data_IF_816000590087
#
_entry.id   IF_816000590087
#
_cell.length_a   1.000
_cell.length_b   1.000
_cell.length_c   1.000
_cell.angle_alpha   90.00
_cell.angle_beta   90.00
_cell.angle_gamma   90.00
#
_symmetry.space_group_name_H-M   'P 1'
#
loop_
_entity.id
_entity.type
_entity.pdbx_description
1 polymer ?
#
# COMPACT_ATOMS: atom_id res chain seq x y z
N UNK A 1 -7.91 -39.80 -42.98
CA UNK A 1 -6.91 -38.95 -43.44
C UNK A 1 -7.00 -37.79 -42.46
N UNK A 2 -6.10 -38.24 -41.72
CA UNK A 2 -5.65 -37.48 -39.80
C UNK A 2 -4.85 -36.27 -41.29
N UNK A 3 -5.41 -34.51 -40.67
CA UNK A 3 -5.01 -33.39 -40.87
C UNK A 3 -4.59 -33.21 -39.70
N UNK A 4 -2.94 -33.35 -39.97
CA UNK A 4 -1.86 -33.15 -38.50
C UNK A 4 -2.28 -31.57 -38.78
N UNK A 5 -2.92 -31.01 -37.91
CA UNK A 5 -2.38 -29.47 -37.67
C UNK A 5 -1.67 -29.25 -37.01
N UNK A 6 -0.43 -28.83 -37.82
CA UNK A 6 0.69 -28.33 -37.34
C UNK A 6 0.41 -26.51 -37.11
N UNK A 7 0.51 -26.23 -35.80
CA UNK A 7 0.71 -25.14 -34.98
C UNK A 7 1.52 -24.57 -35.86
N UNK A 8 0.80 -22.69 -36.26
CA UNK A 8 2.01 -22.03 -36.77
C UNK A 8 3.10 -21.55 -36.35
N UNK A 9 3.96 -21.09 -36.81
CA UNK A 9 5.21 -20.39 -36.32
C UNK A 9 5.30 -18.91 -35.77
N UNK A 10 5.95 -18.91 -34.59
CA UNK A 10 5.36 -17.87 -33.48
C UNK A 10 6.36 -16.98 -32.72
N UNK A 11 6.75 -15.93 -33.54
CA UNK A 11 7.48 -15.16 -32.60
C UNK A 11 6.77 -14.21 -31.00
N UNK A 12 7.67 -14.77 -29.92
CA UNK A 12 6.93 -14.57 -29.27
C UNK A 12 7.71 -13.39 -28.49
N UNK A 13 7.50 -12.37 -27.75
CA UNK A 13 7.79 -11.15 -26.53
C UNK A 13 7.31 -11.48 -25.47
N UNK A 14 8.67 -11.48 -24.67
CA UNK A 14 8.42 -11.37 -23.17
C UNK A 14 8.56 -10.19 -22.31
N UNK A 15 7.39 -9.81 -21.19
CA UNK A 15 7.82 -8.76 -20.30
C UNK A 15 8.20 -9.71 -19.24
N UNK A 16 9.12 -10.18 -18.32
CA UNK A 16 9.21 -10.25 -17.07
C UNK A 16 9.26 -9.54 -15.83
N UNK A 17 8.28 -9.84 -14.72
CA UNK A 17 8.44 -9.21 -13.91
C UNK A 17 7.45 -9.81 -13.04
N UNK A 18 6.91 -8.65 -11.81
CA UNK A 18 5.64 -9.54 -10.70
C UNK A 18 3.97 -9.36 -11.67
N UNK A 19 3.77 -8.72 -12.83
CA UNK A 19 2.89 -8.74 -13.85
C UNK A 19 3.84 -9.38 -15.01
N UNK A 20 3.71 -10.50 -15.02
CA UNK A 20 4.35 -11.24 -15.93
C UNK A 20 3.61 -11.25 -17.90
N UNK A 21 4.27 -10.76 -18.93
CA UNK A 21 3.26 -10.66 -19.45
C UNK A 21 3.81 -11.00 -21.27
N UNK A 22 3.31 -11.60 -22.36
CA UNK A 22 3.62 -12.30 -23.57
C UNK A 22 2.79 -11.59 -24.41
N UNK A 23 3.18 -11.89 -25.53
CA UNK A 23 2.92 -11.59 -26.84
C UNK A 23 3.10 -12.38 -28.51
N UNK A 24 2.42 -12.65 -28.83
CA UNK A 24 2.34 -13.81 -30.09
C UNK A 24 2.13 -12.80 -31.28
N UNK A 25 3.68 -13.23 -32.20
CA UNK A 25 3.33 -12.90 -33.58
C UNK A 25 3.27 -13.67 -34.95
N UNK A 26 3.03 -13.92 -35.56
CA UNK A 26 3.07 -14.27 -36.93
C UNK A 26 4.34 -14.30 -37.73
N UNK A 27 5.01 -15.27 -38.36
CA UNK A 27 6.01 -14.20 -39.67
C UNK A 27 5.97 -13.21 -40.50
N UNK A 28 4.80 -12.60 -40.55
CA UNK A 28 3.81 -11.64 -41.22
C UNK A 28 4.32 -10.64 -40.53
N UNK A 29 4.56 -10.94 -38.83
CA UNK A 29 4.13 -9.46 -37.97
C UNK A 29 3.05 -9.54 -37.78
N UNK A 30 1.64 -10.31 -37.95
CA UNK A 30 0.71 -9.92 -37.65
C UNK A 30 0.58 -10.54 -35.96
N UNK A 31 -0.77 -9.80 -35.11
CA UNK A 31 -1.00 -10.24 -33.88
C UNK A 31 -1.54 -11.46 -33.62
N UNK A 32 -1.18 -12.35 -32.81
CA UNK A 32 -1.85 -13.58 -32.46
C UNK A 32 -2.48 -13.45 -31.04
N UNK A 33 -1.44 -12.87 -30.21
CA UNK A 33 -2.53 -12.81 -28.95
C UNK A 33 -1.73 -12.36 -28.22
N UNK A 34 -1.65 -11.36 -27.17
CA UNK A 34 -1.49 -10.74 -26.38
C UNK A 34 -2.17 -11.12 -24.51
N UNK A 35 -1.04 -11.36 -23.67
CA UNK A 35 -1.31 -11.83 -22.25
C UNK A 35 -1.22 -11.20 -21.46
N UNK A 36 -1.36 -10.61 -20.12
CA UNK A 36 -0.55 -10.84 -18.94
C UNK A 36 -1.51 -11.23 -17.25
N UNK A 37 -0.67 -11.18 -16.41
CA UNK A 37 -1.14 -12.06 -14.82
C UNK A 37 -0.39 -12.03 -14.26
N UNK A 38 -0.80 -11.58 -13.10
CA UNK A 38 0.17 -11.34 -12.14
C UNK A 38 0.78 -12.94 -11.81
N UNK A 39 1.76 -12.84 -10.98
CA UNK A 39 2.26 -14.40 -11.13
C UNK A 39 2.33 -15.59 -12.07
N UNK A 40 2.24 -14.83 -13.06
CA UNK A 40 2.28 -15.88 -14.09
C UNK A 40 3.45 -16.87 -14.14
N UNK A 41 3.19 -18.52 -13.94
CA UNK A 41 4.51 -19.02 -13.75
C UNK A 41 4.83 -19.38 -15.47
N UNK A 42 5.89 -19.52 -15.39
CA UNK A 42 7.25 -20.32 -16.92
C UNK A 42 6.14 -21.43 -17.51
N UNK A 43 5.84 -22.12 -16.10
CA UNK A 43 5.07 -23.64 -17.21
C UNK A 43 4.12 -23.30 -17.64
N UNK A 44 3.30 -22.30 -17.24
CA UNK A 44 1.33 -21.69 -17.94
C UNK A 44 1.88 -21.02 -19.05
N UNK A 45 2.59 -20.21 -19.01
CA UNK A 45 3.61 -19.27 -20.03
C UNK A 45 3.29 -20.24 -21.37
N UNK A 46 4.41 -21.13 -21.20
CA UNK A 46 4.66 -21.79 -22.45
C UNK A 46 3.26 -22.93 -22.50
N UNK A 47 2.64 -23.71 -21.88
CA UNK A 47 1.48 -24.06 -22.33
C UNK A 47 1.02 -23.28 -23.21
N UNK A 48 0.26 -22.06 -22.82
CA UNK A 48 -0.92 -21.05 -23.26
C UNK A 48 -0.20 -20.80 -24.56
N UNK A 49 1.67 -20.81 -24.72
CA UNK A 49 2.10 -20.12 -25.79
C UNK A 49 1.95 -21.64 -26.74
N UNK A 50 2.50 -22.50 -26.38
CA UNK A 50 2.24 -24.17 -27.19
C UNK A 50 0.73 -24.65 -27.39
N UNK A 51 -0.26 -23.62 -26.93
CA UNK A 51 -1.66 -23.80 -27.76
C UNK A 51 -2.10 -23.02 -29.31
N UNK A 52 -1.18 -22.05 -29.12
CA UNK A 52 -1.43 -21.24 -29.79
C UNK A 52 -0.86 -21.73 -30.88
N UNK A 53 0.79 -21.71 -30.90
CA UNK A 53 1.79 -21.49 -31.60
C UNK A 53 3.09 -21.96 -31.30
N UNK A 54 3.96 -22.77 -32.62
CA UNK A 54 5.48 -23.37 -32.05
C UNK A 54 6.07 -22.19 -32.29
N UNK A 55 6.50 -21.69 -31.19
CA UNK A 55 7.73 -21.06 -30.81
C UNK A 55 9.30 -20.85 -31.44
N UNK A 56 9.52 -20.14 -32.17
CA UNK A 56 10.92 -20.53 -32.77
C UNK A 56 12.39 -18.56 -32.69
N UNK A 57 11.20 -18.04 -31.75
CA UNK A 57 11.79 -16.98 -32.07
C UNK A 57 11.30 -16.28 -30.63
N UNK A 58 11.99 -15.97 -29.47
CA UNK A 58 11.90 -15.41 -28.63
C UNK A 58 12.48 -13.80 -27.94
N UNK A 59 11.69 -12.70 -27.86
CA UNK A 59 12.39 -11.61 -27.63
C UNK A 59 12.19 -10.79 -25.92
N UNK A 60 12.93 -10.03 -25.88
CA UNK A 60 13.10 -9.08 -24.61
C UNK A 60 13.62 -7.68 -24.88
N UNK A 61 12.68 -6.57 -24.01
CA UNK A 61 13.21 -5.60 -23.71
C UNK A 61 14.18 -4.61 -23.17
N UNK A 62 15.31 -6.06 -22.63
CA UNK A 62 16.64 -5.77 -22.07
C UNK A 62 17.57 -5.73 -22.71
N UNK A 63 18.54 -5.46 -22.64
CA UNK A 63 20.01 -5.87 -23.05
C UNK A 63 20.53 -6.78 -22.53
N UNK A 64 20.32 -6.86 -21.10
CA UNK A 64 20.23 -8.55 -20.65
C UNK A 64 19.57 -9.20 -20.34
N UNK A 65 19.52 -10.46 -21.14
CA UNK A 65 18.04 -11.30 -21.36
C UNK A 65 18.30 -11.53 -19.63
N UNK A 66 16.74 -11.70 -19.35
CA UNK A 66 16.25 -12.21 -17.71
C UNK A 66 16.28 -13.41 -17.69
N UNK A 67 16.46 -14.16 -17.32
CA UNK A 67 16.63 -15.57 -16.31
C UNK A 67 15.52 -15.87 -16.99
N UNK A 68 14.14 -15.59 -16.68
CA UNK A 68 12.96 -15.82 -17.38
C UNK A 68 12.79 -16.10 -18.10
N UNK A 69 13.22 -15.34 -19.40
CA UNK A 69 13.10 -15.02 -21.35
C UNK A 69 14.63 -16.17 -21.48
N UNK A 70 15.30 -16.18 -20.59
CA UNK A 70 16.37 -17.49 -21.13
C UNK A 70 16.13 -19.10 -20.80
N UNK A 71 15.11 -18.83 -19.79
CA UNK A 71 14.69 -20.57 -19.00
C UNK A 71 13.56 -20.83 -20.18
N UNK A 72 12.80 -19.55 -20.35
CA UNK A 72 11.73 -19.64 -21.75
C UNK A 72 12.46 -20.40 -22.99
N UNK A 73 13.19 -19.77 -23.63
CA UNK A 73 14.06 -19.84 -24.91
C UNK A 73 14.24 -21.63 -24.71
N UNK A 74 14.75 -22.08 -23.49
CA UNK A 74 15.58 -23.14 -23.39
C UNK A 74 14.58 -24.24 -23.34
N UNK A 75 13.32 -23.90 -22.64
CA UNK A 75 12.66 -24.85 -22.67
C UNK A 75 11.50 -25.07 -23.63
N UNK A 76 11.07 -23.84 -24.41
CA UNK A 76 10.58 -23.69 -25.82
C UNK A 76 11.60 -24.72 -27.10
N UNK A 77 12.77 -24.09 -26.99
CA UNK A 77 13.66 -24.22 -28.13
C UNK A 77 13.67 -23.10 -29.08
N UNK A 78 13.35 -21.82 -28.64
CA UNK A 78 13.09 -20.39 -29.39
C UNK A 78 14.56 -19.86 -29.18
N UNK A 79 14.93 -19.90 -30.57
CA UNK A 79 16.46 -18.86 -30.56
C UNK A 79 15.73 -17.51 -29.40
N UNK A 80 16.77 -16.88 -28.39
CA UNK A 80 16.62 -15.63 -27.42
C UNK A 80 17.42 -14.57 -28.34
N UNK A 81 16.88 -13.58 -28.48
CA UNK A 81 16.67 -11.82 -29.23
C UNK A 81 16.65 -11.24 -28.61
N UNK A 82 17.75 -10.34 -28.19
CA UNK A 82 17.37 -9.24 -27.03
C UNK A 82 18.33 -7.64 -27.49
N UNK A 83 17.93 -7.05 -27.60
CA UNK A 83 18.73 -5.32 -27.79
C UNK A 83 19.82 -5.38 -27.44
N UNK A 84 20.83 -4.28 -27.69
CA UNK A 84 22.28 -4.22 -27.46
C UNK A 84 22.13 -3.17 -26.41
N UNK A 85 20.81 -1.75 -26.47
CA UNK A 85 20.75 -1.12 -24.96
C UNK A 85 19.11 -1.35 -24.96
N UNK A 86 19.02 -1.16 -23.53
CA UNK A 86 17.20 -1.70 -22.97
C UNK A 86 16.38 -0.55 -24.20
N UNK A 87 15.40 -1.27 -24.47
CA UNK A 87 14.23 -0.40 -25.19
C UNK A 87 13.78 1.28 -24.20
N UNK A 88 14.04 2.19 -24.63
CA UNK A 88 13.39 3.18 -23.78
C UNK A 88 11.89 3.19 -24.27
N UNK A 89 11.14 3.37 -23.32
CA UNK A 89 9.66 4.24 -23.74
C UNK A 89 9.38 4.42 -25.24
N UNK A 90 9.84 5.54 -25.24
CA UNK A 90 9.65 6.39 -26.44
C UNK A 90 9.45 5.53 -27.63
N UNK A 91 11.04 4.38 -27.29
CA UNK A 91 10.92 3.30 -28.52
C UNK A 91 9.68 2.75 -29.19
N UNK A 92 9.53 2.21 -27.96
CA UNK A 92 8.29 1.00 -27.55
C UNK A 92 6.71 1.80 -28.53
N UNK A 93 7.20 3.27 -27.87
CA UNK A 93 5.48 3.68 -28.07
C UNK A 93 5.46 4.12 -29.29
N UNK A 94 6.86 4.40 -30.21
CA UNK A 94 6.86 4.40 -31.56
C UNK A 94 6.72 3.51 -32.49
N UNK A 95 7.22 2.29 -32.06
CA UNK A 95 6.88 1.10 -33.10
C UNK A 95 5.46 0.44 -32.37
N UNK A 96 5.06 0.60 -31.42
CA UNK A 96 3.49 0.12 -30.90
C UNK A 96 2.62 1.56 -31.93
N UNK A 97 2.93 2.39 -32.35
CA UNK A 97 2.07 3.38 -32.91
C UNK A 97 1.68 3.27 -35.10
N UNK A 98 3.08 2.16 -35.27
CA UNK A 98 3.03 1.84 -36.69
C UNK A 98 2.29 0.35 -36.92
N UNK A 99 2.15 -0.32 -35.71
CA UNK A 99 1.13 -1.14 -35.74
C UNK A 99 -0.22 -1.01 -35.13
N UNK A 100 -1.24 -0.91 -35.72
CA UNK A 100 -2.49 -0.40 -35.42
C UNK A 100 -2.88 -1.16 -34.10
N UNK A 101 -1.94 -2.02 -32.96
CA UNK A 101 -2.36 -2.95 -32.55
C UNK A 101 -1.98 -2.30 -30.73
N UNK A 102 -2.82 -2.22 -29.95
CA UNK A 102 -2.35 -1.85 -28.02
C UNK A 102 -2.68 -3.09 -27.37
N UNK A 103 -1.86 -3.99 -26.51
CA UNK A 103 -2.30 -4.54 -25.78
C UNK A 103 -3.13 -3.73 -24.85
N UNK A 104 -3.89 -4.94 -24.07
CA UNK A 104 -4.97 -4.28 -23.06
C UNK A 104 -4.13 -3.74 -22.03
N UNK A 105 -2.69 -3.40 -21.31
CA UNK A 105 -1.97 -3.63 -20.16
C UNK A 105 -0.97 -2.68 -21.02
N UNK A 106 0.02 -1.59 -19.99
CA UNK A 106 0.93 -1.68 -20.07
C UNK A 106 2.04 -2.65 -20.33
N UNK A 107 1.70 -3.86 -19.52
CA UNK A 107 2.71 -5.06 -19.46
C UNK A 107 2.66 -5.52 -21.05
N UNK A 108 1.68 -6.07 -21.30
CA UNK A 108 0.98 -6.32 -23.02
C UNK A 108 1.84 -5.30 -24.06
N UNK A 109 1.29 -4.55 -23.78
CA UNK A 109 2.52 -3.58 -24.61
C UNK A 109 4.02 -3.80 -24.42
N UNK A 110 4.52 -3.49 -23.73
CA UNK A 110 5.87 -3.65 -23.21
C UNK A 110 6.33 -4.93 -24.17
N UNK A 111 5.97 -6.38 -23.48
CA UNK A 111 5.80 -7.22 -24.15
C UNK A 111 5.49 -7.68 -25.66
N UNK A 112 4.48 -7.00 -26.35
CA UNK A 112 4.21 -6.73 -28.00
C UNK A 112 5.91 -6.15 -28.27
N UNK A 113 6.02 -4.80 -28.10
CA UNK A 113 7.11 -4.09 -28.21
C UNK A 113 8.44 -5.08 -28.53
N UNK A 114 8.97 -5.66 -27.50
CA UNK A 114 9.57 -6.88 -27.61
C UNK A 114 9.65 -8.14 -28.80
N UNK A 115 7.98 -8.44 -29.03
CA UNK A 115 7.84 -9.17 -29.89
C UNK A 115 8.14 -8.45 -31.89
N UNK A 116 7.62 -7.26 -31.44
CA UNK A 116 8.30 -6.65 -32.70
C UNK A 116 9.34 -6.11 -32.60
N UNK A 117 10.39 -6.06 -32.30
CA UNK A 117 11.79 -5.77 -31.87
C UNK A 117 12.90 -7.06 -32.45
N UNK A 118 11.70 -8.29 -32.44
CA UNK A 118 12.17 -9.22 -32.64
C UNK A 118 11.75 -9.58 -33.99
N UNK A 119 11.09 -9.22 -34.47
CA UNK A 119 10.43 -9.38 -35.66
C UNK A 119 11.16 -8.55 -36.83
N UNK A 120 11.84 -7.44 -36.14
CA UNK A 120 12.35 -6.01 -37.39
C UNK A 120 13.58 -6.87 -37.49
N UNK A 121 13.97 -7.36 -36.39
CA UNK A 121 15.90 -7.79 -36.48
C UNK A 121 15.62 -9.08 -37.67
N UNK A 122 15.01 -9.66 -37.38
CA UNK A 122 14.93 -11.11 -38.15
C UNK A 122 13.66 -11.26 -39.65
N UNK A 123 13.47 -9.96 -39.71
CA UNK A 123 12.36 -9.40 -41.41
C UNK A 123 13.17 -10.16 -42.41
N UNK A 124 14.34 -9.19 -42.68
CA UNK A 124 15.29 -9.72 -43.72
C UNK A 124 15.55 -11.66 -43.53
N UNK A 125 16.04 -11.65 -42.67
CA UNK A 125 16.38 -13.22 -43.08
C UNK A 125 14.92 -14.24 -42.77
N UNK A 126 13.80 -13.84 -42.40
CA UNK A 126 12.33 -14.61 -42.74
C UNK A 126 12.00 -14.34 -44.02
N UNK A 127 11.93 -12.79 -44.56
CA UNK A 127 11.93 -12.75 -46.43
C UNK A 127 13.13 -14.05 -47.41
N UNK A 128 13.97 -13.70 -46.58
CA UNK A 128 15.01 -14.87 -48.16
C UNK A 128 14.49 -15.96 -47.99
N UNK A 129 13.85 -16.34 -46.34
CA UNK A 129 13.74 -18.25 -46.47
C UNK A 129 12.40 -18.28 -47.21
N UNK A 130 11.55 -17.54 -47.13
CA UNK A 130 10.27 -17.74 -47.78
C UNK A 130 10.49 -17.67 -49.28
N UNK A 131 11.19 -16.07 -49.71
CA UNK A 131 11.72 -16.35 -51.12
C UNK A 131 12.34 -17.23 -51.98
N UNK A 132 12.99 -18.40 -51.18
CA UNK A 132 13.54 -19.56 -51.31
C UNK A 132 13.06 -20.56 -51.08
N UNK A 133 12.09 -20.87 -50.07
CA UNK A 133 11.12 -21.66 -50.21
C UNK A 133 10.06 -21.47 -51.12
N UNK A 134 9.66 -20.55 -51.67
CA UNK A 134 9.05 -20.59 -52.53
C UNK A 134 9.15 -20.72 -54.23
N UNK A 135 10.72 -20.03 -54.53
CA UNK A 135 11.54 -20.60 -55.27
C UNK A 135 12.02 -21.77 -55.64
N UNK A 136 12.17 -22.66 -54.75
CA UNK A 136 12.51 -23.84 -54.60
C UNK A 136 11.47 -25.01 -54.57
N UNK A 137 10.28 -24.55 -54.22
CA UNK A 137 9.09 -24.88 -53.61
C UNK A 137 9.01 -26.30 -53.03
N UNK A 138 10.08 -25.57 -51.68
CA UNK A 138 9.85 -26.95 -50.36
C UNK A 138 8.78 -27.12 -49.63
N UNK A 139 8.43 -28.42 -49.65
CA UNK A 139 7.54 -29.06 -49.40
C UNK A 139 7.55 -28.56 -47.64
N UNK A 140 8.27 -28.75 -46.81
CA UNK A 140 7.55 -27.97 -45.83
C UNK A 140 8.54 -27.11 -45.44
N UNK A 141 7.80 -26.24 -45.66
CA UNK A 141 7.99 -25.23 -45.14
C UNK A 141 8.66 -24.57 -44.02
N UNK A 142 7.66 -24.79 -42.91
CA UNK A 142 8.02 -24.42 -41.50
C UNK A 142 9.21 -25.42 -41.28
N UNK A 143 9.46 -26.58 -41.20
CA UNK A 143 10.80 -27.15 -40.88
C UNK A 143 11.88 -26.32 -41.18
N UNK A 144 11.96 -26.08 -42.52
CA UNK A 144 13.04 -25.59 -43.13
C UNK A 144 13.11 -24.27 -42.65
N UNK A 145 12.16 -23.12 -42.43
CA UNK A 145 12.27 -22.23 -41.46
C UNK A 145 12.84 -22.30 -40.24
N UNK A 146 12.73 -23.06 -39.93
CA UNK A 146 13.32 -23.54 -38.37
C UNK A 146 14.99 -24.06 -38.11
N UNK A 147 14.80 -24.93 -39.27
CA UNK A 147 16.31 -25.29 -39.47
C UNK A 147 17.22 -23.99 -39.85
N UNK A 148 16.81 -23.18 -40.82
CA UNK A 148 17.48 -22.23 -41.72
C UNK A 148 17.84 -21.15 -40.11
N UNK A 149 17.00 -20.77 -39.17
CA UNK A 149 17.11 -20.33 -38.14
C UNK A 149 18.30 -20.62 -37.02
N UNK A 150 17.89 -21.97 -36.74
CA UNK A 150 18.90 -22.65 -35.95
C UNK A 150 20.03 -23.13 -36.13
N UNK A 151 20.50 -23.06 -37.56
CA UNK A 151 21.38 -23.85 -38.06
C UNK A 151 22.22 -22.54 -39.11
N UNK A 152 23.51 -23.00 -38.97
CA UNK A 152 24.46 -22.03 -39.61
C UNK A 152 24.73 -22.65 -41.19
N UNK A 153 23.40 -23.62 -41.78
CA UNK A 153 23.67 -24.56 -42.52
C UNK A 153 23.30 -23.66 -43.91
N UNK A 154 24.05 -23.64 -45.12
CA UNK A 154 23.31 -23.29 -46.60
C UNK A 154 22.23 -23.61 -46.73
N UNK A 155 21.03 -22.71 -47.63
CA UNK A 155 19.41 -22.99 -47.77
C UNK A 155 19.59 -24.61 -48.96
N UNK A 156 20.55 -24.97 -49.46
CA UNK A 156 20.53 -25.79 -50.31
C UNK A 156 21.06 -27.31 -49.67
N UNK A 157 22.30 -26.99 -48.60
CA UNK A 157 22.01 -28.25 -47.52
C UNK A 157 21.13 -28.46 -46.57
N UNK A 158 19.84 -27.59 -46.17
CA UNK A 158 19.13 -27.56 -45.54
C UNK A 158 18.19 -28.31 -46.26
N UNK A 159 17.36 -27.99 -47.69
CA UNK A 159 16.78 -28.24 -48.28
C UNK A 159 17.44 -30.12 -48.86
N UNK A 160 17.92 -30.39 -48.90
CA UNK A 160 18.76 -31.62 -48.93
C UNK A 160 18.91 -32.72 -47.55
N UNK A 161 18.79 -32.13 -46.50
CA UNK A 161 18.33 -32.87 -44.95
C UNK A 161 16.92 -33.12 -45.15
N UNK A 162 15.76 -32.29 -45.69
CA UNK A 162 14.74 -32.14 -45.27
C UNK A 162 14.47 -33.45 -46.63
N UNK A 163 14.78 -33.59 -48.27
CA UNK A 163 14.14 -34.00 -49.05
C UNK A 163 15.06 -35.55 -49.15
N UNK A 164 15.74 -35.48 -47.71
CA UNK A 164 16.21 -37.21 -47.82
C UNK A 164 15.24 -38.25 -46.30
N UNK A 165 14.09 -38.70 -46.82
CA UNK A 165 13.52 -39.57 -45.78
C UNK A 165 14.28 -40.57 -45.81
N UNK A 166 14.70 -40.86 -43.93
CA UNK A 166 15.60 -41.59 -43.29
C UNK A 166 15.16 -42.86 -43.66
N UNK A 167 16.02 -43.59 -44.83
CA UNK A 167 16.60 -44.16 -45.77
C UNK A 167 18.07 -44.44 -45.98
N UNK A 168 18.93 -43.23 -45.09
CA UNK A 168 20.29 -43.79 -45.58
C UNK A 168 20.83 -44.10 -44.20
N UNK A 169 20.95 -45.05 -43.45
CA UNK A 169 21.32 -45.25 -42.19
C UNK A 169 22.31 -47.06 -43.14
N UNK A 170 21.42 -48.10 -44.04
CA UNK A 170 21.85 -48.76 -44.66
C UNK A 170 22.75 -48.90 -45.71
N UNK A 171 22.98 -48.14 -46.11
CA UNK A 171 23.57 -47.54 -47.36
C UNK A 171 25.15 -46.97 -47.69
N UNK A 172 25.26 -46.19 -46.55
CA UNK A 172 26.93 -45.92 -46.48
C UNK A 172 27.62 -47.34 -45.94
N UNK A 173 26.90 -48.09 -45.06
CA UNK A 173 27.60 -49.26 -44.67
C UNK A 173 27.87 -50.03 -45.44
N UNK A 174 27.50 -50.04 -47.01
CA UNK A 174 27.82 -51.08 -47.70
C UNK A 174 28.92 -50.44 -48.57
N UNK A 175 29.76 -49.35 -48.71
CA UNK A 175 30.74 -48.93 -49.43
C UNK A 175 31.68 -48.25 -48.56
N UNK A 176 32.06 -48.62 -47.45
CA UNK A 176 32.80 -48.52 -46.14
C UNK A 176 33.30 -50.11 -45.82
N UNK A 177 32.34 -51.32 -45.98
CA UNK A 177 32.74 -52.62 -45.21
C UNK A 177 33.77 -52.66 -46.31
N UNK A 178 33.95 -52.73 -47.70
CA UNK A 178 35.08 -53.50 -48.49
C UNK A 178 36.66 -52.40 -48.66
N UNK A 179 37.02 -51.36 -48.18
CA UNK A 179 37.63 -50.96 -47.53
C UNK A 179 38.40 -51.29 -46.11
N UNK A 180 37.93 -51.74 -45.35
CA UNK A 180 38.43 -52.38 -44.19
C UNK A 180 38.60 -53.09 -43.54
N UNK A 181 39.27 -54.67 -43.99
CA UNK A 181 39.55 -55.60 -42.67
C UNK A 181 39.70 -54.98 -41.90
N UNK A 182 38.22 -55.44 -40.38
CA UNK A 182 38.08 -55.03 -39.20
C UNK A 182 39.56 -56.39 -39.06
N UNK A 183 40.55 -55.69 -38.29
CA UNK A 183 41.77 -56.66 -37.80
C UNK A 183 41.14 -57.29 -36.28
N UNK A 184 41.24 -58.45 -35.83
CA UNK A 184 41.60 -59.10 -34.50
C UNK A 184 41.19 -57.92 -33.35
N UNK A 185 41.98 -57.61 -33.69
CA UNK A 185 42.70 -56.55 -33.00
C UNK A 185 41.84 -55.08 -32.55
N UNK A 186 41.44 -54.76 -33.20
CA UNK A 186 40.38 -53.39 -33.65
C UNK A 186 38.99 -54.02 -32.74
N UNK A 187 38.84 -55.42 -32.85
CA UNK A 187 37.56 -56.16 -32.29
C UNK A 187 37.39 -55.57 -30.44
N UNK A 188 39.05 -56.22 -30.40
CA UNK A 188 39.04 -56.16 -28.79
C UNK A 188 39.02 -54.95 -28.41
N UNK A 189 40.04 -54.11 -28.96
CA UNK A 189 39.98 -52.39 -28.19
C UNK A 189 38.73 -51.89 -28.38
N UNK A 190 37.86 -52.08 -29.26
CA UNK A 190 36.34 -51.50 -29.45
C UNK A 190 35.27 -52.45 -28.33
N UNK A 191 35.63 -54.17 -28.01
CA UNK A 191 34.91 -54.67 -26.92
C UNK A 191 35.36 -54.25 -25.18
N UNK A 192 36.95 -53.39 -25.10
CA UNK A 192 37.12 -52.68 -23.77
C UNK A 192 36.69 -51.48 -23.78
N UNK A 193 36.41 -51.16 -24.75
CA UNK A 193 35.84 -49.34 -24.86
C UNK A 193 34.22 -49.30 -24.84
N UNK A 194 33.93 -50.83 -24.79
CA UNK A 194 32.62 -51.60 -24.78
C UNK A 194 31.69 -51.42 -23.13
N UNK A 195 33.09 -52.38 -23.02
CA UNK A 195 32.73 -52.42 -21.43
C UNK A 195 33.35 -50.83 -20.46
N UNK A 196 34.30 -50.32 -20.85
CA UNK A 196 34.08 -49.37 -19.93
C UNK A 196 32.82 -48.23 -20.01
N UNK A 197 32.20 -47.94 -21.50
CA UNK A 197 30.95 -47.29 -21.42
C UNK A 197 29.72 -48.31 -20.79
N UNK A 198 29.66 -49.19 -20.19
CA UNK A 198 28.90 -49.75 -19.90
C UNK A 198 28.55 -50.12 -18.94
N UNK A 199 30.15 -50.03 -17.93
CA UNK A 199 30.49 -49.72 -16.45
C UNK A 199 30.44 -48.51 -16.16
N UNK A 200 30.05 -47.02 -16.68
CA UNK A 200 30.29 -45.67 -17.34
C UNK A 200 28.47 -45.60 -16.69
N UNK A 201 27.92 -45.85 -17.76
CA UNK A 201 26.41 -45.69 -17.68
C UNK A 201 26.00 -46.76 -16.49
N UNK A 202 26.23 -47.42 -15.94
CA UNK A 202 25.93 -48.14 -14.83
C UNK A 202 25.98 -46.98 -13.70
N UNK A 203 27.27 -46.35 -13.64
CA UNK A 203 27.41 -45.36 -12.51
C UNK A 203 26.88 -44.18 -12.80
N UNK A 204 26.66 -43.76 -13.76
CA UNK A 204 25.66 -42.82 -14.36
C UNK A 204 24.34 -42.68 -14.00
N UNK A 205 23.94 -44.02 -13.89
CA UNK A 205 22.27 -44.20 -13.77
C UNK A 205 22.32 -44.81 -12.53
N UNK A 206 23.70 -45.10 -11.75
CA UNK A 206 23.58 -45.42 -10.10
C UNK A 206 23.05 -43.52 -9.89
N UNK A 207 24.32 -42.51 -10.43
CA UNK A 207 24.03 -41.09 -9.77
C UNK A 207 23.02 -40.87 -9.92
N UNK A 208 22.27 -40.87 -11.32
CA UNK A 208 20.98 -40.35 -11.60
C UNK A 208 19.63 -40.47 -10.47
N UNK A 209 19.91 -42.05 -10.21
CA UNK A 209 18.87 -42.86 -8.82
C UNK A 209 18.98 -41.72 -7.71
N UNK A 210 20.21 -41.74 -7.58
CA UNK A 210 20.54 -40.87 -6.23
C UNK A 210 19.99 -39.60 -5.96
N UNK A 211 20.48 -38.96 -7.05
CA UNK A 211 20.27 -37.63 -7.51
C UNK A 211 18.56 -37.42 -7.26
N UNK A 212 17.99 -38.24 -8.03
CA UNK A 212 16.12 -38.07 -7.78
C UNK A 212 15.75 -38.24 -6.89
N UNK A 213 16.60 -39.12 -5.55
CA UNK A 213 16.06 -39.55 -4.42
C UNK A 213 16.35 -38.42 -3.75
N UNK A 214 17.43 -37.60 -3.79
CA UNK A 214 18.03 -36.23 -2.92
C UNK A 214 16.68 -35.41 -3.60
N UNK A 215 16.79 -35.18 -5.01
CA UNK A 215 16.11 -33.85 -4.88
C UNK A 215 14.20 -34.49 -5.10
N UNK A 216 13.59 -35.42 -4.54
CA UNK A 216 12.67 -35.91 -3.84
C UNK A 216 12.65 -35.34 -2.11
N UNK A 217 13.68 -35.78 -1.77
CA UNK A 217 13.70 -35.29 -0.28
C UNK A 217 13.79 -33.56 -0.09
N UNK A 218 14.11 -32.79 -0.82
CA UNK A 218 14.70 -31.62 -1.04
C UNK A 218 13.08 -31.00 -1.51
N UNK A 219 12.53 -31.54 -2.34
CA UNK A 219 11.02 -30.94 -2.55
C UNK A 219 10.06 -31.00 -1.58
N UNK A 220 10.13 -32.46 -0.90
CA UNK A 220 9.15 -32.48 0.22
C UNK A 220 9.23 -31.89 1.42
N UNK A 221 11.03 -31.89 1.82
CA UNK A 221 11.65 -30.67 3.02
C UNK A 221 11.13 -29.18 2.61
N UNK A 222 11.15 -28.16 1.32
CA UNK A 222 10.70 -27.33 0.65
C UNK A 222 9.60 -26.75 0.94
N UNK A 223 8.26 -28.31 0.32
CA UNK A 223 6.98 -28.05 1.13
C UNK A 223 7.03 -28.35 2.45
N UNK A 224 7.36 -28.37 3.23
CA UNK A 224 7.02 -28.80 4.56
C UNK A 224 7.63 -27.24 5.13
N UNK A 225 8.93 -26.50 4.61
CA UNK A 225 9.02 -25.34 5.30
C UNK A 225 8.16 -24.09 4.48
N UNK A 226 7.04 -24.33 3.03
CA UNK A 226 6.54 -23.38 2.96
C UNK A 226 5.14 -23.40 3.94
N UNK A 227 4.93 -24.64 4.21
CA UNK A 227 3.57 -24.79 5.18
C UNK A 227 3.64 -23.93 6.86
N UNK A 228 5.06 -24.12 6.77
CA UNK A 228 5.73 -23.54 8.36
C UNK A 228 5.63 -22.46 8.15
N UNK A 229 6.10 -21.88 7.22
CA UNK A 229 6.28 -20.30 6.98
C UNK A 229 5.09 -19.73 6.94
N UNK A 230 3.90 -20.79 6.41
CA UNK A 230 2.38 -19.77 5.92
C UNK A 230 2.06 -19.47 7.28
N UNK A 231 2.08 -20.93 8.25
CA UNK A 231 1.14 -20.43 9.16
C UNK A 231 2.29 -19.52 10.34
N UNK A 232 2.92 -19.53 10.13
CA UNK A 232 3.81 -18.13 10.96
C UNK A 232 3.56 -16.73 10.27
N UNK A 233 3.35 -16.36 9.08
CA UNK A 233 2.89 -15.30 8.24
C UNK A 233 1.82 -15.12 9.13
N UNK A 234 0.73 -16.36 8.62
CA UNK A 234 -0.77 -15.73 9.46
C UNK A 234 -0.73 -15.37 10.60
N UNK A 235 0.26 -15.93 11.74
CA UNK A 235 0.03 -16.20 13.10
C UNK A 235 0.49 -14.28 13.22
N UNK A 236 1.31 -13.91 11.95
CA UNK A 236 2.26 -12.43 12.60
C UNK A 236 1.00 -11.32 11.98
N UNK A 237 0.46 -11.68 10.95
CA UNK A 237 -0.61 -10.79 10.16
C UNK A 237 -1.56 -10.72 11.05
N UNK A 238 -2.16 -12.02 11.52
CA UNK A 238 -3.23 -11.47 12.48
C UNK A 238 -3.05 -10.49 14.33
N UNK A 239 -1.73 -11.05 14.65
CA UNK A 239 -1.27 -10.22 16.09
C UNK A 239 -0.43 -8.88 15.60
N UNK A 240 -0.43 -8.33 14.04
CA UNK A 240 -0.26 -7.19 13.51
C UNK A 240 -1.31 -6.66 13.68
N UNK A 241 -2.44 -6.74 12.60
CA UNK A 241 -3.91 -6.07 12.92
C UNK A 241 -4.04 -6.22 14.12
N UNK A 242 -4.49 -6.82 15.30
CA UNK A 242 -4.92 -6.85 16.57
C UNK A 242 -3.70 -5.40 17.17
N UNK A 243 -2.31 -5.37 17.17
CA UNK A 243 -1.66 -4.67 17.72
C UNK A 243 -2.04 -2.95 16.77
N UNK A 244 -2.05 -3.00 15.44
CA UNK A 244 -2.69 -1.84 15.03
C UNK A 244 -3.81 -1.18 15.79
N UNK A 245 -4.84 -2.29 16.03
CA UNK A 245 -6.40 -1.85 16.69
C UNK A 245 -5.98 -1.37 17.81
N UNK A 246 -5.06 -1.73 18.83
CA UNK A 246 -4.52 -1.25 19.55
C UNK A 246 -4.03 -0.06 19.91
N UNK A 247 -3.15 0.29 18.80
CA UNK A 247 -2.24 1.41 18.93
C UNK A 247 -3.44 2.51 18.61
N UNK A 248 -4.30 2.40 17.43
CA UNK A 248 -5.40 3.24 17.20
C UNK A 248 -5.94 3.66 18.27
N UNK A 249 -6.62 2.59 19.06
CA UNK A 249 -7.68 2.86 20.30
C UNK A 249 -6.27 3.93 21.32
N UNK A 250 -5.15 3.60 21.44
CA UNK A 250 -4.44 3.91 22.54
C UNK A 250 -3.96 5.63 22.03
N UNK A 251 -3.58 6.28 21.11
CA UNK A 251 -3.69 7.14 20.23
C UNK A 251 -5.04 8.17 20.53
N UNK A 252 -6.19 7.18 20.39
CA UNK A 252 -7.39 8.24 20.15
C UNK A 252 -7.51 8.49 22.00
N UNK A 253 -7.30 7.59 23.43
CA UNK A 253 -7.32 7.96 24.02
C UNK A 253 -6.07 9.14 24.40
N UNK A 254 -4.69 8.98 24.56
CA UNK A 254 -4.01 9.54 24.37
C UNK A 254 -4.17 11.33 23.95
N UNK A 255 -4.91 11.29 22.93
CA UNK A 255 -5.29 12.86 22.03
C UNK A 255 -6.72 13.17 23.27
N UNK A 256 -7.55 12.56 23.85
CA UNK A 256 -8.30 12.45 24.29
C UNK A 256 -7.73 13.11 26.14
N UNK A 257 -6.89 12.63 26.92
CA UNK A 257 -6.09 13.09 28.01
C UNK A 257 -5.05 13.90 27.65
N UNK A 258 -5.42 14.55 26.44
CA UNK A 258 -3.89 15.54 25.77
C UNK A 258 -5.21 16.76 26.15
N UNK A 259 -6.18 16.69 25.44
CA UNK A 259 -7.31 17.60 25.56
C UNK A 259 -7.22 17.92 26.98
N UNK A 260 -7.94 17.01 27.57
CA UNK A 260 -8.04 17.37 29.00
C UNK A 260 -7.16 18.19 29.40
N UNK A 261 -5.57 18.05 29.76
CA UNK A 261 -4.91 18.48 30.52
C UNK A 261 -4.82 20.18 29.57
N UNK A 262 -4.86 20.04 28.66
CA UNK A 262 -4.74 21.22 28.03
C UNK A 262 -5.93 22.15 28.71
N UNK A 263 -7.12 21.74 28.58
CA UNK A 263 -8.51 22.80 29.31
C UNK A 263 -7.98 22.80 30.85
N UNK A 264 -7.55 21.89 31.41
CA UNK A 264 -7.40 21.68 32.94
C UNK A 264 -6.36 22.90 33.28
N UNK A 265 -5.18 23.18 32.50
CA UNK A 265 -4.05 23.82 32.75
C UNK A 265 -4.47 25.31 32.11
N UNK A 266 -5.44 25.28 31.32
CA UNK A 266 -6.02 27.12 30.96
C UNK A 266 -6.96 27.02 32.42
N UNK A 267 -7.93 26.12 32.84
CA UNK A 267 -8.63 26.63 34.08
C UNK A 267 -7.92 27.08 35.36
N UNK A 268 -6.51 26.27 35.55
CA UNK A 268 -5.47 26.83 36.76
C UNK A 268 -4.99 28.06 36.45
N UNK A 269 -4.18 28.33 34.80
CA UNK A 269 -4.15 29.55 34.74
C UNK A 269 -5.13 31.04 34.94
N UNK A 270 -6.58 30.67 34.72
CA UNK A 270 -7.02 31.64 34.97
C UNK A 270 -7.89 31.83 36.10
N UNK A 271 -7.74 30.92 37.26
CA UNK A 271 -7.46 30.80 38.22
C UNK A 271 -6.20 31.18 39.23
N UNK A 272 -5.50 31.08 38.43
CA UNK A 272 -4.26 31.81 39.04
C UNK A 272 -4.59 33.60 38.97
N UNK A 273 -4.78 33.99 37.72
CA UNK A 273 -4.83 35.21 37.00
C UNK A 273 -5.69 35.90 38.16
N UNK A 274 -7.09 35.33 38.60
CA UNK A 274 -8.46 35.32 39.29
C UNK A 274 -7.96 35.62 40.53
N UNK A 275 -7.35 34.84 40.91
CA UNK A 275 -6.16 35.08 42.86
C UNK A 275 -5.24 36.35 42.75
N UNK A 276 -4.28 36.35 41.68
CA UNK A 276 -3.63 37.45 41.55
C UNK A 276 -4.32 39.22 41.04
N UNK A 277 -5.55 38.89 40.72
CA UNK A 277 -6.44 40.02 40.53
C UNK A 277 -7.33 40.75 42.15
N UNK A 278 -7.59 39.49 42.58
CA UNK A 278 -8.39 39.47 44.13
C UNK A 278 -7.26 39.57 44.98
N UNK A 279 -6.08 39.64 45.03
CA UNK A 279 -5.31 40.46 46.23
C UNK A 279 -4.90 42.03 45.78
N UNK A 280 -5.12 42.78 44.59
CA UNK A 280 -5.38 43.42 44.35
C UNK A 280 -6.21 44.51 45.25
N UNK A 281 -6.07 45.74 46.25
CA UNK A 281 -6.72 46.22 47.00
C UNK A 281 -7.87 47.31 46.26
N UNK A 282 -7.95 47.41 45.71
CA UNK A 282 -8.90 48.31 44.33
C UNK A 282 -9.61 47.05 43.80
N UNK A 283 -10.17 45.85 44.34
CA UNK A 283 -11.04 44.70 43.37
C UNK A 283 -11.68 44.45 44.32
N UNK A 284 -13.01 44.59 44.35
CA UNK A 284 -13.65 43.76 45.23
C UNK A 284 -14.12 42.48 44.89
N UNK A 285 -14.42 41.55 45.30
CA UNK A 285 -14.99 39.55 45.50
C UNK A 285 -16.26 39.60 45.69
N UNK A 286 -16.94 39.51 44.35
CA UNK A 286 -18.58 39.48 44.45
C UNK A 286 -18.96 38.32 44.06
N UNK A 287 -19.88 37.28 44.77
CA UNK A 287 -20.42 35.97 44.86
C UNK A 287 -21.28 36.33 43.74
N UNK A 288 -21.40 35.13 42.70
CA UNK A 288 -22.07 34.86 41.40
C UNK A 288 -23.35 34.53 41.01
N UNK A 289 -24.89 34.27 41.15
CA UNK A 289 -25.45 34.23 40.94
C UNK A 289 -26.40 34.16 39.54
N UNK A 290 -26.50 33.07 39.16
CA UNK A 290 -27.55 32.90 37.64
C UNK A 290 -28.86 33.79 37.97
N UNK A 291 -29.48 33.22 38.73
CA UNK A 291 -31.27 33.06 39.66
C UNK A 291 -31.19 33.23 40.77
N UNK A 292 -32.47 33.56 41.70
CA UNK A 292 -32.57 33.72 43.13
C UNK A 292 -33.68 32.76 43.43
N UNK A 293 -33.50 31.66 42.73
CA UNK A 293 -33.95 29.84 42.74
C UNK A 293 -33.39 29.44 43.95
N UNK A 294 -34.34 28.57 44.45
CA UNK A 294 -34.26 27.89 45.68
C UNK A 294 -33.06 26.29 45.20
N UNK A 295 -33.47 25.87 43.96
CA UNK A 295 -32.73 24.61 43.58
C UNK A 295 -31.37 25.43 43.28
N UNK A 296 -31.09 26.73 42.87
CA UNK A 296 -29.60 27.09 42.75
C UNK A 296 -29.01 27.60 43.93
N UNK A 297 -29.67 28.05 45.01
CA UNK A 297 -29.20 28.60 46.22
C UNK A 297 -29.08 27.29 47.14
N UNK A 298 -29.69 25.94 46.74
CA UNK A 298 -29.10 24.85 47.73
C UNK A 298 -27.79 24.17 47.15
N UNK A 299 -27.56 24.35 45.43
CA UNK A 299 -26.38 23.65 44.89
C UNK A 299 -25.06 25.05 45.56
N UNK A 300 -25.07 26.13 45.61
CA UNK A 300 -24.19 27.14 45.42
C UNK A 300 -24.08 27.06 47.24
N UNK A 301 -25.12 27.63 48.18
CA UNK A 301 -24.96 28.13 49.28
C UNK A 301 -23.95 26.83 50.11
N UNK A 302 -23.56 25.43 49.54
CA UNK A 302 -22.35 24.84 50.13
C UNK A 302 -21.11 25.55 49.22
N UNK A 303 -21.03 25.62 48.79
CA UNK A 303 -19.44 26.37 47.85
C UNK A 303 -19.05 28.04 48.03
N UNK A 304 -20.31 28.27 48.29
CA UNK A 304 -20.50 30.20 48.46
C UNK A 304 -20.48 30.72 49.51
N UNK A 305 -20.61 30.17 50.77
CA UNK A 305 -20.57 30.27 52.26
C UNK A 305 -21.26 31.48 52.28
N UNK A 306 -22.61 31.86 52.04
CA UNK A 306 -23.30 33.59 52.18
C UNK A 306 -23.29 33.97 53.63
N UNK A 307 -22.34 34.76 54.09
CA UNK A 307 -22.03 35.26 55.34
C UNK A 307 -22.53 37.23 55.02
N UNK A 308 -22.86 37.44 56.52
CA UNK A 308 -23.51 39.13 56.75
C UNK A 308 -22.64 39.80 55.86
N UNK A 309 -23.16 40.76 54.97
CA UNK A 309 -22.90 42.11 54.34
C UNK A 309 -22.29 41.55 53.08
N UNK A 310 -22.12 40.44 52.44
CA UNK A 310 -22.00 39.81 51.26
C UNK A 310 -22.86 40.69 50.30
N UNK A 311 -21.93 41.10 49.10
CA UNK A 311 -22.29 41.66 47.68
C UNK A 311 -22.44 40.01 46.57
N UNK A 312 -23.82 40.13 46.17
CA UNK A 312 -24.22 38.95 45.24
C UNK A 312 -24.59 39.47 44.18
N UNK A 313 -23.76 39.29 43.24
CA UNK A 313 -24.12 39.91 41.60
C UNK A 313 -25.26 38.25 40.91
N UNK A 314 -26.61 39.13 40.55
CA UNK A 314 -27.40 37.91 39.88
C UNK A 314 -27.50 38.58 38.56
N UNK A 315 -28.16 37.33 37.93
CA UNK A 315 -27.77 37.47 36.04
C UNK A 315 -29.18 38.05 35.88
N UNK A 316 -30.49 37.28 36.79
CA UNK A 316 -31.51 37.26 36.66
C UNK A 316 -32.47 37.72 37.98
N UNK A 317 -33.09 38.61 38.35
CA UNK A 317 -33.74 38.98 39.39
C UNK A 317 -35.46 38.47 39.35
N UNK A 318 -35.57 38.11 38.38
CA UNK A 318 -36.85 37.59 38.00
C UNK A 318 -37.99 36.40 38.66
N UNK A 319 -36.37 35.77 38.91
CA UNK A 319 -36.96 34.35 38.82
C UNK A 319 -35.98 33.86 40.61
N UNK A 320 -37.25 34.25 40.96
CA UNK A 320 -37.18 34.53 42.66
C UNK A 320 -37.92 33.06 43.64
N UNK A 321 -37.18 33.11 44.64
CA UNK A 321 -37.83 32.16 45.71
C UNK A 321 -37.88 33.09 46.77
N UNK A 322 -39.39 32.95 47.72
CA UNK A 322 -39.40 33.81 49.18
C UNK A 322 -38.54 33.16 50.00
N UNK A 323 -38.42 32.20 50.61
CA UNK A 323 -37.49 31.43 51.60
C UNK A 323 -35.72 32.57 50.92
N UNK A 324 -35.46 32.54 50.18
CA UNK A 324 -34.22 33.09 49.71
C UNK A 324 -33.83 34.04 49.49
N UNK A 325 -35.40 35.39 48.88
CA UNK A 325 -35.36 36.57 49.98
C UNK A 325 -34.96 36.59 51.06
N UNK A 326 -35.55 36.05 51.77
CA UNK A 326 -35.62 35.74 53.59
C UNK A 326 -34.44 35.44 53.92
N UNK A 327 -34.03 34.66 53.25
CA UNK A 327 -32.40 34.31 53.87
C UNK A 327 -31.13 35.68 53.61
N UNK A 328 -31.43 36.22 52.64
CA UNK A 328 -30.88 36.95 52.66
C UNK A 328 -31.02 38.52 53.01
N UNK A 329 -31.92 38.54 53.45
CA UNK A 329 -32.64 39.65 54.30
C UNK A 329 -32.32 39.69 55.45
N UNK A 330 -32.48 38.36 56.23
CA UNK A 330 -31.98 38.04 57.61
C UNK A 330 -30.10 38.09 57.47
N UNK A 331 -29.88 38.11 56.01
CA UNK A 331 -28.07 38.29 56.33
C UNK A 331 -27.58 39.63 55.80
N UNK A 332 -28.44 40.46 55.60
CA UNK A 332 -28.25 42.12 55.04
C UNK A 332 -27.16 42.03 53.46
N UNK A 333 -27.52 41.27 52.92
CA UNK A 333 -26.50 40.81 51.73
C UNK A 333 -27.24 42.00 50.65
N UNK A 334 -26.07 42.96 50.28
CA UNK A 334 -26.14 43.36 48.69
C UNK A 334 -26.27 42.39 47.46
N UNK A 335 -27.48 43.38 46.71
CA UNK A 335 -27.77 42.51 45.28
C UNK A 335 -27.41 43.42 44.08
N UNK A 336 -26.09 43.01 42.71
CA UNK A 336 -25.61 43.28 41.79
C UNK A 336 -26.18 43.31 40.61
N UNK A 337 -27.05 43.78 40.05
CA UNK A 337 -28.10 42.72 38.69
C UNK A 337 -27.40 44.09 37.35
N UNK A 338 -27.42 43.06 36.35
CA UNK A 338 -26.82 44.37 34.83
C UNK A 338 -28.30 44.03 34.28
N UNK A 339 -29.42 43.57 34.83
CA UNK A 339 -30.15 43.68 34.16
C UNK A 339 -31.68 44.38 35.37
N UNK A 340 -32.83 45.04 34.50
CA UNK A 340 -33.58 45.90 35.90
C UNK A 340 -34.35 44.78 36.66
N UNK A 341 -33.84 45.62 37.54
CA UNK A 341 -33.96 44.08 39.02
C UNK A 341 -36.08 44.12 39.18
N UNK A 342 -36.43 43.30 39.35
CA UNK A 342 -37.67 43.31 39.90
C UNK A 342 -37.93 43.94 40.65
N UNK A 343 -38.84 44.58 40.63
CA UNK A 343 -39.71 45.39 41.82
C UNK A 343 -40.20 44.69 43.11
N UNK A 344 -40.33 43.40 43.24
CA UNK A 344 -40.87 42.67 44.55
C UNK A 344 -38.91 42.42 45.25
N UNK A 345 -37.93 42.66 43.97
CA UNK A 345 -36.26 42.14 44.76
C UNK A 345 -36.66 43.54 45.27
N UNK A 346 -36.52 44.84 44.50
CA UNK A 346 -36.10 45.95 44.99
C UNK A 346 -36.61 46.73 46.33
N UNK A 347 -38.01 45.74 46.71
CA UNK A 347 -38.63 46.26 47.72
C UNK A 347 -37.97 45.91 49.13
N UNK A 348 -37.65 44.21 49.22
CA UNK A 348 -37.11 43.73 50.15
C UNK A 348 -35.80 43.65 50.51
N UNK A 349 -34.81 43.84 49.40
CA UNK A 349 -33.24 43.92 50.06
C UNK A 349 -32.50 45.58 49.09
N UNK A 350 -31.24 45.77 49.66
CA UNK A 350 -30.59 46.64 49.00
C UNK A 350 -30.38 46.46 47.33
N UNK A 351 -30.54 46.51 46.66
CA UNK A 351 -30.12 46.33 45.10
C UNK A 351 -29.98 47.53 44.71
N UNK A 352 -28.36 46.91 43.62
CA UNK A 352 -27.69 48.19 42.34
C UNK A 352 -27.91 47.27 40.82
N UNK A 353 -28.93 48.36 40.13
CA UNK A 353 -28.75 48.14 38.52
C UNK A 353 -27.13 48.21 38.38
N UNK A 354 -26.27 47.31 37.61
CA UNK A 354 -24.74 48.04 37.38
C UNK A 354 -24.65 47.27 35.95
N UNK A 355 -24.51 48.20 35.06
CA UNK A 355 -24.60 47.71 34.08
C UNK A 355 -23.24 47.40 33.11
N UNK A 356 -21.58 47.73 33.72
CA UNK A 356 -20.69 47.66 33.38
C UNK A 356 -20.29 45.63 33.75
N UNK A 357 -19.48 45.19 32.91
CA UNK A 357 -19.33 43.50 33.02
C UNK A 357 -18.25 43.88 34.04
N UNK A 358 -18.22 42.52 34.84
CA UNK A 358 -16.84 42.50 35.31
C UNK A 358 -15.38 42.10 34.70
N UNK A 359 -14.48 42.95 35.80
CA UNK A 359 -12.94 43.40 35.77
C UNK A 359 -12.51 41.60 35.14
N UNK A 360 -12.97 40.64 36.40
CA UNK A 360 -12.23 39.35 35.36
C UNK A 360 -13.79 38.07 36.23
N UNK A 361 -13.95 37.57 35.41
CA UNK A 361 -15.57 36.30 35.70
C UNK A 361 -14.62 34.90 35.66
N UNK A 362 -14.76 34.65 37.08
CA UNK A 362 -15.27 32.55 36.91
C UNK A 362 -16.46 32.54 36.82
N UNK A 363 -16.37 31.11 37.57
CA UNK A 363 -17.19 29.86 37.36
C UNK A 363 -18.50 30.58 38.61
N UNK A 364 -18.15 30.97 39.77
CA UNK A 364 -18.88 30.83 41.15
C UNK A 364 -18.30 32.44 41.74
N UNK A 365 -17.62 33.27 41.61
CA UNK A 365 -17.34 34.65 41.56
C UNK A 365 -16.68 35.80 40.60
N UNK A 366 -16.94 36.66 40.56
CA UNK A 366 -16.75 38.16 40.26
C UNK A 366 -15.61 39.33 40.62
N UNK A 367 -14.97 39.41 40.06
CA UNK A 367 -14.08 41.04 40.44
C UNK A 367 -14.90 41.97 40.08
N UNK A 368 -14.94 42.69 40.94
CA UNK A 368 -15.43 44.32 40.40
C UNK A 368 -14.39 45.87 41.27
N UNK A 369 -14.54 46.55 40.02
CA UNK A 369 -13.49 47.70 40.56
C UNK A 369 -14.45 48.49 41.76
N UNK A 370 -13.70 48.62 42.99
CA UNK A 370 -14.12 49.22 44.14
C UNK A 370 -14.52 50.78 43.81
N UNK A 371 -14.23 51.67 42.83
CA UNK A 371 -14.36 52.81 42.25
C UNK A 371 -16.14 52.97 41.99
N UNK A 372 -16.70 51.87 41.11
CA UNK A 372 -17.61 52.26 40.41
C UNK A 372 -18.88 51.58 41.83
N UNK A 373 -18.43 50.57 42.42
CA UNK A 373 -19.10 50.02 43.54
C UNK A 373 -19.77 50.92 44.87
N UNK A 374 -18.45 52.05 44.84
CA UNK A 374 -18.64 52.94 45.67
C UNK A 374 -19.14 54.20 45.39
N UNK A 375 -18.88 54.89 44.23
CA UNK A 375 -19.75 55.39 43.35
C UNK A 375 -21.53 55.51 43.22
N UNK A 376 -21.75 54.49 42.89
CA UNK A 376 -23.09 54.01 42.87
C UNK A 376 -24.15 53.99 44.24
N UNK A 377 -23.19 53.71 45.33
CA UNK A 377 -23.64 53.47 46.23
C UNK A 377 -24.32 54.78 47.50
N UNK A 378 -23.99 56.14 46.73
CA UNK A 378 -24.32 57.37 47.29
C UNK A 378 -25.68 57.58 47.76
N UNK A 379 -26.54 56.52 48.08
CA UNK A 379 -27.73 57.05 48.36
C UNK A 379 -27.90 55.84 49.56
N UNK A 380 -28.13 55.95 50.54
CA UNK A 380 -28.05 55.65 52.18
C UNK A 380 -28.06 54.07 52.28
N UNK A 381 -27.01 53.69 53.30
CA UNK A 381 -26.48 52.78 54.21
C UNK A 381 -24.80 52.94 54.66
N UNK A 382 -24.92 52.61 55.85
CA UNK A 382 -23.41 52.63 56.55
C UNK A 382 -22.65 51.54 55.54
N UNK A 383 -22.40 52.14 54.45
CA UNK A 383 -20.86 51.15 53.51
C UNK A 383 -19.28 51.53 54.37
N UNK A 384 -19.09 52.15 54.84
CA UNK A 384 -17.97 52.91 55.15
C UNK A 384 -18.13 51.40 56.12
N UNK A 385 -18.51 51.05 57.41
CA UNK A 385 -18.69 49.92 58.08
C UNK A 385 -18.22 48.51 57.87
N UNK A 386 -19.11 48.06 56.44
CA UNK A 386 -18.96 47.47 56.04
C UNK A 386 -17.23 46.95 55.21
N UNK A 387 -17.24 47.87 54.34
CA UNK A 387 -15.70 48.02 53.52
C UNK A 387 -14.83 47.83 55.12
N UNK A 388 -14.70 48.29 56.14
CA UNK A 388 -14.01 48.65 57.18
C UNK A 388 -13.97 47.08 58.12
N UNK A 389 -14.89 46.16 57.72
CA UNK A 389 -15.54 44.90 58.77
C UNK A 389 -14.73 44.35 57.45
N UNK A 390 -14.79 44.38 56.20
CA UNK A 390 -14.05 43.45 55.06
C UNK A 390 -12.44 43.57 55.08
N UNK A 391 -11.80 45.37 55.22
CA UNK A 391 -10.35 45.26 56.17
C UNK A 391 -10.39 44.79 57.09
N UNK A 392 -11.12 44.67 58.21
CA UNK A 392 -10.32 43.92 59.50
C UNK A 392 -10.11 42.22 59.63
N UNK A 393 -10.95 41.64 58.71
CA UNK A 393 -11.03 40.16 58.72
C UNK A 393 -10.16 39.68 57.04
N UNK A 394 -8.99 40.88 56.42
CA UNK A 394 -8.03 40.67 55.70
C UNK A 394 -6.88 40.67 56.10
N UNK A 395 -6.67 41.03 57.63
CA UNK A 395 -5.62 41.34 58.39
C UNK A 395 -5.28 40.56 59.72
N UNK A 396 -5.89 39.35 59.42
CA UNK A 396 -5.99 38.22 60.66
C UNK A 396 -5.36 37.12 60.20
#
# INVERSE_FOLDING_TARGET
METHYTLPLGIIGIDPGTTAAYAILRLDGSVIETYSSKELALGEMIQRIFACCRPILVGTDKAKIPSFVDEFGRKSGAVVVNPTEDLQREEKRLMLKEYTFSGKTQHEDDALAAALFTFQQYHSRLEKIKHYCELHHVENQDEFTVLALKTALSFPGIENLLKTPTAHDTALVKNVLEKNKVREQDVLILYEKNLGLTQENKRLKNALATLQKSWKDLVDKNRYLERTSARITDKVDSLLVFKEERVKKLQLLLKQAELQQQQLRKKIQQTHTFIGAMMNKNNILVKKMDTLSKKEFIVKKSLLLFSKGDIIFVKNTHIHSDEVLNEFVNKNVFLLSPTKISTRVQKILPTIQFEEPFLLEEEYFGLFPKELVVNSFNLRVDIEKVLTDYRGEREN
#
